data_IF_791305451956
#
_entry.id   IF_791305451956
#
_cell.length_a   1.000
_cell.length_b   1.000
_cell.length_c   1.000
_cell.angle_alpha   90.00
_cell.angle_beta   90.00
_cell.angle_gamma   90.00
#
_symmetry.space_group_name_H-M   'P 1'
#
loop_
_entity.id
_entity.type
_entity.pdbx_description
1 polymer ?
#
# COMPACT_ATOMS: atom_id res chain seq x y z
N UNK A 1 -3.30 -15.69 -3.96
CA UNK A 1 -3.11 -14.75 -2.78
C UNK A 1 -1.84 -15.61 -1.82
N UNK A 2 -1.15 -16.76 -2.76
CA UNK A 2 -0.04 -17.44 -1.82
C UNK A 2 1.89 -17.20 -1.79
N UNK A 3 1.53 -16.16 -2.00
CA UNK A 3 3.39 -15.74 -1.66
C UNK A 3 3.61 -15.33 -0.33
N UNK A 4 3.79 -16.21 0.50
CA UNK A 4 4.71 -16.20 1.68
C UNK A 4 5.54 -15.39 1.98
N UNK A 5 6.38 -14.51 0.51
CA UNK A 5 7.43 -13.58 1.28
C UNK A 5 6.96 -12.35 1.25
N UNK A 6 5.66 -12.42 0.79
CA UNK A 6 5.04 -10.54 0.27
C UNK A 6 3.55 -10.30 1.82
N UNK A 7 3.21 -11.30 1.98
CA UNK A 7 2.07 -11.45 3.23
C UNK A 7 2.25 -12.63 4.05
N UNK A 8 2.78 -12.07 5.39
CA UNK A 8 1.51 -10.99 5.84
C UNK A 8 2.51 -10.20 6.26
N UNK A 9 3.92 -10.15 6.18
CA UNK A 9 4.78 -8.67 6.39
C UNK A 9 4.37 -7.42 5.95
N UNK A 10 3.77 -7.22 4.80
CA UNK A 10 4.08 -5.89 4.46
C UNK A 10 2.60 -5.08 4.63
N UNK A 11 1.52 -5.67 4.55
CA UNK A 11 0.06 -5.25 4.28
C UNK A 11 -0.47 -6.35 4.99
N UNK A 12 -1.26 -5.96 5.94
CA UNK A 12 -2.57 -6.89 6.72
C UNK A 12 -3.79 -6.64 6.56
N UNK A 13 -4.85 -7.29 6.17
CA UNK A 13 -6.22 -7.33 5.80
C UNK A 13 -7.02 -7.25 7.89
N UNK A 14 -7.18 -6.11 8.13
CA UNK A 14 -7.71 -6.06 9.87
C UNK A 14 -9.42 -6.57 8.93
N UNK A 15 -9.98 -5.80 8.25
CA UNK A 15 -11.52 -6.57 7.89
C UNK A 15 -11.43 -7.05 5.92
N UNK A 16 -11.03 -8.17 5.51
CA UNK A 16 -11.11 -8.38 4.79
C UNK A 16 -12.67 -8.24 3.86
N UNK A 17 -13.90 -8.26 4.39
CA UNK A 17 -15.04 -8.07 3.66
C UNK A 17 -15.36 -6.29 3.65
N UNK A 18 -14.76 -6.26 4.99
CA UNK A 18 -15.00 -4.13 4.58
C UNK A 18 -14.12 -3.68 4.03
N UNK A 19 -12.72 -4.31 3.16
CA UNK A 19 -11.94 -4.00 2.95
C UNK A 19 -11.07 -2.76 3.81
N UNK A 20 -11.00 -3.30 4.78
CA UNK A 20 -9.81 -2.41 6.12
C UNK A 20 -8.85 -3.07 5.92
N UNK A 21 -7.29 -2.53 5.20
CA UNK A 21 -6.23 -3.08 5.60
C UNK A 21 -5.00 -1.96 6.34
N UNK A 22 -4.55 -2.41 6.84
CA UNK A 22 -3.22 -1.33 7.66
C UNK A 22 -1.40 -1.81 7.09
N UNK A 23 -1.22 -1.08 6.74
CA UNK A 23 0.34 -1.49 6.36
C UNK A 23 1.24 -1.45 7.62
N UNK A 24 2.09 -2.57 7.64
CA UNK A 24 2.89 -3.35 8.46
C UNK A 24 4.18 -2.54 8.56
N UNK A 25 4.65 -2.50 7.08
CA UNK A 25 6.08 -2.13 6.98
C UNK A 25 5.76 -0.86 5.66
N UNK A 26 5.50 0.61 6.28
CA UNK A 26 4.74 1.73 5.16
C UNK A 26 5.75 1.86 3.64
N UNK A 27 7.41 1.70 4.84
CA UNK A 27 8.42 2.40 3.65
C UNK A 27 8.53 1.12 3.10
N UNK A 28 8.88 0.52 2.84
CA UNK A 28 8.79 -1.28 2.07
C UNK A 28 7.93 -1.45 1.34
N UNK A 29 6.29 -0.97 1.03
CA UNK A 29 5.28 -0.46 0.30
C UNK A 29 5.36 0.14 -0.41
N UNK A 30 5.89 1.32 -0.05
CA UNK A 30 6.41 2.66 -0.47
C UNK A 30 7.31 2.28 -1.73
N UNK A 31 8.35 2.02 -1.55
CA UNK A 31 9.82 1.75 -2.27
C UNK A 31 9.30 0.84 -3.38
N UNK A 32 8.46 -0.36 -2.83
CA UNK A 32 7.91 -1.39 -4.14
C UNK A 32 6.93 -0.91 -5.10
N UNK A 33 6.00 0.05 -4.43
CA UNK A 33 5.68 0.74 -5.40
C UNK A 33 5.92 1.53 -6.35
N UNK A 34 7.23 2.40 -5.59
CA UNK A 34 8.16 3.07 -6.73
C UNK A 34 8.79 2.37 -7.85
N UNK A 35 9.29 1.14 -7.36
CA UNK A 35 9.77 -0.13 -8.33
C UNK A 35 9.22 -0.42 -9.42
N UNK A 36 7.72 -0.96 -9.13
CA UNK A 36 6.65 -0.80 -9.91
C UNK A 36 6.18 0.04 -11.22
N UNK A 37 6.50 1.44 -10.39
CA UNK A 37 5.97 2.30 -11.18
C UNK A 37 7.56 3.56 -11.83
N UNK A 38 8.35 2.62 -12.02
CA UNK A 38 9.70 3.57 -11.93
C UNK A 38 10.05 4.76 -11.30
N UNK A 39 9.60 4.81 -10.52
CA UNK A 39 9.58 5.82 -9.74
C UNK A 39 10.59 5.65 -8.17
N UNK A 40 11.75 5.78 -8.50
CA UNK A 40 12.87 5.62 -6.92
C UNK A 40 12.80 6.17 -5.67
N UNK A 41 12.16 7.50 -6.01
CA UNK A 41 11.90 9.38 -4.57
C UNK A 41 10.29 8.57 -4.45
N UNK A 42 9.76 7.39 -4.62
CA UNK A 42 8.79 7.10 -3.90
C UNK A 42 8.71 6.87 -2.63
N UNK A 43 7.91 7.67 -1.36
CA UNK A 43 7.79 7.25 -0.24
C UNK A 43 6.60 6.90 0.46
N UNK A 44 6.46 6.54 1.40
CA UNK A 44 4.63 6.35 2.22
C UNK A 44 4.25 7.99 1.88
N UNK A 45 4.66 8.89 2.33
CA UNK A 45 4.10 10.54 2.32
C UNK A 45 3.39 10.33 0.90
N UNK A 46 3.77 10.28 -0.17
CA UNK A 46 3.66 10.69 -1.51
C UNK A 46 2.45 9.26 -1.76
N UNK A 47 2.81 7.80 -1.09
CA UNK A 47 1.88 6.97 -1.82
C UNK A 47 0.18 7.00 -0.96
N UNK A 48 0.75 7.75 0.07
CA UNK A 48 -0.84 7.71 1.24
C UNK A 48 -1.78 8.73 0.38
N UNK A 49 -0.62 10.18 0.06
CA UNK A 49 -1.37 11.25 -0.51
C UNK A 49 -1.84 10.84 -2.08
N UNK A 50 -1.42 9.96 -2.73
CA UNK A 50 -2.12 9.59 -4.11
C UNK A 50 -3.93 8.94 -3.82
N UNK A 51 -3.65 8.00 -2.22
CA UNK A 51 -4.49 7.14 -2.09
C UNK A 51 -5.71 8.25 -1.36
N UNK A 52 -5.45 9.34 -0.54
CA UNK A 52 -6.38 10.18 -0.08
C UNK A 52 -7.27 10.96 -1.43
N UNK A 53 -6.61 10.67 -3.20
CA UNK A 53 -7.17 11.09 -3.73
C UNK A 53 -8.45 10.30 -4.18
N UNK A 54 -7.82 9.42 -4.23
CA UNK A 54 -8.76 8.03 -4.30
C UNK A 54 -10.08 8.34 -3.67
N UNK A 55 -9.99 8.43 -2.54
CA UNK A 55 -11.15 8.20 -1.40
C UNK A 55 -12.21 9.53 -1.63
N UNK A 56 -11.76 10.42 -2.34
CA UNK A 56 -11.94 11.84 -2.71
C UNK A 56 -12.90 12.06 -3.53
N UNK A 57 -12.22 10.67 -4.85
CA UNK A 57 -12.79 10.71 -6.33
C UNK A 57 -14.04 9.54 -6.16
N UNK A 58 -14.37 9.10 -4.89
CA UNK A 58 -15.76 8.59 -5.13
C UNK A 58 -16.74 8.95 -4.42
N UNK A 59 -16.61 9.90 -3.89
CA UNK A 59 -17.62 11.22 -4.39
C UNK A 59 -18.44 11.05 -5.66
#
# INVERSE_FOLDING_TARGET
MKNREYCPSLIVWDNYEEGMFRFVYSDKVAKLWGTKKDNPDMNYEKLSRAMRYYYKSKV
#
